data_IF_851629758951
#
_entry.id   IF_851629758951
#
_cell.length_a   1.000
_cell.length_b   1.000
_cell.length_c   1.000
_cell.angle_alpha   90.00
_cell.angle_beta   90.00
_cell.angle_gamma   90.00
#
_symmetry.space_group_name_H-M   'P 1'
#
loop_
_entity.id
_entity.type
_entity.pdbx_description
1 polymer ?
#
# COMPACT_ATOMS: atom_id res chain seq x y z
N UNK A 1 -11.64 -19.17 -48.96
CA UNK A 1 -10.99 -20.04 -50.13
C UNK A 1 -10.48 -18.99 -51.11
N UNK A 2 -9.34 -18.29 -50.36
CA UNK A 2 -8.24 -17.62 -51.25
C UNK A 2 -6.85 -17.91 -50.82
N UNK A 3 -5.95 -18.46 -52.17
CA UNK A 3 -4.58 -19.09 -52.22
C UNK A 3 -3.40 -17.75 -51.75
N UNK A 4 -2.53 -18.04 -50.47
CA UNK A 4 -0.98 -18.40 -51.24
C UNK A 4 -0.56 -17.78 -51.72
N UNK A 5 0.69 -17.25 -51.38
CA UNK A 5 2.13 -17.63 -51.05
C UNK A 5 2.78 -16.15 -52.62
N UNK A 6 3.97 -15.97 -52.66
CA UNK A 6 5.06 -15.14 -52.23
C UNK A 6 6.45 -14.45 -52.76
N UNK A 7 7.12 -14.18 -52.04
CA UNK A 7 7.83 -13.24 -52.83
C UNK A 7 9.11 -12.39 -51.82
N UNK A 8 10.23 -12.50 -52.02
CA UNK A 8 11.45 -13.17 -51.92
C UNK A 8 12.53 -11.97 -51.08
N UNK A 9 13.25 -12.54 -50.59
CA UNK A 9 14.58 -12.38 -50.24
C UNK A 9 15.72 -11.62 -51.34
N UNK A 10 16.99 -11.08 -51.33
CA UNK A 10 17.80 -11.15 -52.13
C UNK A 10 18.95 -11.39 -51.28
N UNK A 11 19.59 -12.23 -51.33
CA UNK A 11 21.34 -13.06 -50.65
C UNK A 11 22.51 -12.68 -51.11
N UNK A 12 23.49 -12.28 -50.22
CA UNK A 12 25.01 -12.59 -50.04
C UNK A 12 25.53 -11.27 -50.60
N UNK A 13 26.76 -11.06 -49.98
CA UNK A 13 27.64 -11.92 -49.30
C UNK A 13 28.86 -11.00 -48.36
N UNK A 14 29.61 -11.27 -47.46
CA UNK A 14 30.70 -11.55 -47.79
C UNK A 14 31.63 -11.20 -46.68
N UNK A 15 32.47 -11.99 -46.08
CA UNK A 15 33.15 -11.90 -44.80
C UNK A 15 34.96 -10.98 -45.04
N UNK A 16 35.43 -10.47 -43.95
CA UNK A 16 36.60 -10.28 -44.09
C UNK A 16 37.11 -9.54 -42.83
N UNK A 17 37.73 -10.08 -41.64
CA UNK A 17 38.28 -10.02 -40.66
C UNK A 17 39.31 -8.86 -40.55
N UNK A 18 39.72 -8.08 -39.65
CA UNK A 18 41.08 -7.24 -38.89
C UNK A 18 39.91 -6.59 -37.93
N UNK A 19 40.59 -6.09 -36.73
CA UNK A 19 42.09 -6.00 -36.02
C UNK A 19 42.26 -4.80 -35.89
N UNK A 20 41.94 -4.25 -34.75
CA UNK A 20 42.31 -3.16 -34.08
C UNK A 20 41.91 -3.50 -32.93
N UNK A 21 42.65 -3.20 -31.81
CA UNK A 21 43.04 -3.00 -30.21
C UNK A 21 42.82 -1.99 -29.75
N UNK A 22 42.84 -2.06 -28.10
CA UNK A 22 42.95 -0.90 -27.49
C UNK A 22 42.56 0.75 -28.14
N UNK A 23 41.53 1.11 -27.03
CA UNK A 23 41.95 2.22 -26.16
C UNK A 23 40.70 1.96 -24.99
N UNK A 24 40.83 1.64 -23.85
CA UNK A 24 40.19 2.14 -22.63
C UNK A 24 39.85 3.12 -22.27
N UNK A 25 39.04 4.24 -22.11
CA UNK A 25 38.19 4.93 -20.97
C UNK A 25 36.79 4.85 -20.57
N UNK A 26 37.34 4.06 -19.42
CA UNK A 26 36.74 3.68 -18.11
C UNK A 26 36.41 4.83 -17.58
N UNK A 27 35.77 5.54 -17.90
CA UNK A 27 34.93 7.04 -16.48
C UNK A 27 33.31 7.08 -17.37
N UNK A 28 32.96 5.87 -16.66
CA UNK A 28 31.26 6.34 -16.38
C UNK A 28 31.19 5.44 -14.41
N UNK A 29 31.74 6.32 -13.96
CA UNK A 29 31.81 6.54 -12.23
C UNK A 29 30.69 8.13 -11.98
N UNK A 30 29.73 7.09 -12.46
CA UNK A 30 28.05 8.53 -12.05
C UNK A 30 27.52 7.83 -11.14
N UNK A 31 27.90 6.70 -10.20
CA UNK A 31 27.10 5.91 -9.03
C UNK A 31 26.13 6.89 -8.83
N UNK A 32 24.80 7.31 -8.68
CA UNK A 32 23.92 7.16 -7.69
C UNK A 32 23.54 6.18 -7.12
N UNK A 33 24.51 6.38 -5.94
CA UNK A 33 24.73 5.99 -4.61
C UNK A 33 23.58 7.12 -4.19
N UNK A 34 22.03 6.93 -4.60
CA UNK A 34 20.85 7.20 -3.76
C UNK A 34 21.27 6.37 -2.72
N UNK A 35 21.96 6.56 -1.18
CA UNK A 35 21.63 5.74 -0.21
C UNK A 35 20.28 6.28 0.09
N UNK A 36 19.35 5.43 -0.40
CA UNK A 36 18.58 4.65 0.34
C UNK A 36 18.75 3.72 1.43
N UNK A 37 19.28 4.19 2.93
CA UNK A 37 19.57 2.85 3.77
C UNK A 37 18.33 1.94 3.99
N UNK A 38 17.75 1.31 3.72
CA UNK A 38 16.96 0.17 4.14
C UNK A 38 15.56 0.45 4.05
N UNK A 39 14.45 1.54 3.22
CA UNK A 39 13.42 1.54 3.34
C UNK A 39 12.52 0.10 2.63
N UNK A 40 11.70 -0.44 3.44
CA UNK A 40 11.06 -1.64 2.92
C UNK A 40 9.45 -1.55 2.37
N UNK A 41 9.33 -2.07 1.58
CA UNK A 41 7.73 -2.02 0.91
C UNK A 41 6.98 -2.06 2.21
N UNK A 42 6.11 -1.56 2.63
CA UNK A 42 4.81 -1.83 3.02
C UNK A 42 3.44 -2.09 2.93
N UNK A 43 3.11 -1.71 1.94
CA UNK A 43 1.89 -1.51 1.03
C UNK A 43 1.80 -1.10 -0.23
N UNK A 44 0.48 -1.46 -0.65
CA UNK A 44 0.56 -1.00 -2.43
C UNK A 44 -0.71 -0.31 -1.83
N UNK A 45 -1.41 0.23 -3.43
CA UNK A 45 -2.69 0.82 -3.65
C UNK A 45 -2.96 0.33 -4.58
N UNK A 46 -3.56 -0.18 -4.91
CA UNK A 46 -4.31 -1.43 -6.41
C UNK A 46 -5.25 -1.60 -6.82
N UNK A 47 -5.72 -0.85 -7.83
CA UNK A 47 -7.31 -0.58 -8.49
C UNK A 47 -8.04 0.60 -7.01
N UNK A 48 -7.45 1.37 -6.34
CA UNK A 48 -8.02 2.14 -5.14
C UNK A 48 -7.75 1.04 -3.93
N UNK A 49 -7.70 -0.11 -3.87
CA UNK A 49 -7.73 -0.84 -2.80
C UNK A 49 -6.36 -1.24 -2.02
N UNK A 50 -6.20 -1.31 -0.82
CA UNK A 50 -5.04 -1.71 -0.07
C UNK A 50 -4.84 -2.69 -0.11
N UNK A 51 -3.51 -3.17 -0.68
CA UNK A 51 -2.63 -4.48 0.17
C UNK A 51 -1.55 -4.44 0.82
N UNK A 52 -1.50 -4.85 2.00
CA UNK A 52 -0.57 -5.23 3.06
C UNK A 52 0.14 -6.25 3.24
N UNK A 53 1.30 -5.85 1.89
CA UNK A 53 2.65 -6.89 1.17
C UNK A 53 4.26 -7.02 2.89
N UNK A 54 3.88 -6.13 3.42
CA UNK A 54 4.59 -5.78 4.09
C UNK A 54 4.57 -6.13 5.93
N UNK A 55 3.51 -5.62 6.07
CA UNK A 55 3.21 -6.12 7.87
C UNK A 55 2.82 -7.79 7.73
N UNK A 56 3.46 -8.10 8.99
CA UNK A 56 2.64 -9.26 9.50
C UNK A 56 1.42 -9.88 8.87
N UNK A 57 1.76 -10.77 8.12
CA UNK A 57 -0.02 -11.26 7.31
C UNK A 57 -1.30 -11.25 8.67
N UNK A 58 -0.94 -11.76 9.85
CA UNK A 58 -2.15 -11.38 10.47
C UNK A 58 -2.63 -10.25 10.76
N UNK A 59 -1.42 -9.37 11.10
CA UNK A 59 -2.34 -7.82 11.74
C UNK A 59 -2.72 -7.10 10.35
N UNK A 60 -1.90 -7.38 9.05
CA UNK A 60 -2.78 -7.37 7.77
C UNK A 60 -4.17 -7.11 7.80
N UNK A 61 -4.40 -8.46 7.64
CA UNK A 61 -5.68 -8.70 7.75
C UNK A 61 -6.61 -8.53 8.79
N UNK A 62 -6.29 -7.90 9.83
CA UNK A 62 -7.10 -7.95 10.97
C UNK A 62 -7.25 -6.08 10.91
N UNK A 63 -6.29 -5.38 10.17
CA UNK A 63 -6.73 -3.80 9.76
C UNK A 63 -7.54 -3.59 8.71
N UNK A 64 -7.37 -4.46 7.36
CA UNK A 64 -8.25 -4.60 6.58
C UNK A 64 -9.80 -5.35 7.00
N UNK A 65 -9.75 -6.21 7.53
CA UNK A 65 -11.01 -7.13 7.79
C UNK A 65 -11.87 -5.82 9.27
N UNK A 66 -11.49 -4.91 10.14
CA UNK A 66 -11.68 -3.54 10.23
C UNK A 66 -12.83 -3.24 10.05
N UNK A 67 -12.62 -2.80 8.69
CA UNK A 67 -13.70 -2.26 7.41
C UNK A 67 -14.58 -2.49 7.79
N UNK A 68 -14.20 -3.81 7.08
CA UNK A 68 -16.08 -4.91 7.02
C UNK A 68 -16.37 -4.72 8.70
N UNK A 69 -16.28 -4.89 9.41
CA UNK A 69 -16.84 -5.10 10.62
C UNK A 69 -17.69 -3.79 10.87
N UNK A 70 -16.53 -2.76 10.68
CA UNK A 70 -17.03 -1.85 11.19
C UNK A 70 -18.17 -1.22 10.64
N UNK A 71 -18.14 -1.44 8.93
CA UNK A 71 -19.56 -1.57 8.09
C UNK A 71 -20.71 -2.10 8.53
N UNK A 72 -20.36 -3.28 9.23
CA UNK A 72 -21.16 -4.46 10.00
C UNK A 72 -22.06 -3.50 10.73
N UNK A 73 -21.04 -3.33 11.54
CA UNK A 73 -22.18 -2.62 12.76
C UNK A 73 -22.90 -1.33 12.44
N UNK A 74 -22.36 -0.93 11.36
CA UNK A 74 -23.07 0.63 10.96
C UNK A 74 -24.37 -0.58 10.73
N UNK A 75 -24.87 -1.41 9.47
CA UNK A 75 -25.57 -1.67 8.82
C UNK A 75 -26.61 -2.13 10.21
N UNK A 76 -25.99 -3.26 10.98
CA UNK A 76 -26.86 -3.98 11.46
C UNK A 76 -26.85 -3.33 12.99
N UNK A 77 -26.97 -2.24 13.04
CA UNK A 77 -26.84 -0.88 14.83
C UNK A 77 -25.98 -1.62 15.52
N UNK A 78 -25.08 -2.31 15.44
CA UNK A 78 -24.36 -2.73 16.54
C UNK A 78 -23.24 -2.19 17.22
N UNK A 79 -22.70 -1.88 18.87
CA UNK A 79 -21.67 -1.54 18.70
C UNK A 79 -20.59 -1.80 18.12
N UNK A 80 -19.54 -0.17 18.22
CA UNK A 80 -18.52 -0.08 17.18
C UNK A 80 -17.36 -1.07 17.97
N UNK A 81 -16.63 -1.58 16.96
CA UNK A 81 -15.34 -2.81 17.02
C UNK A 81 -14.75 -2.30 18.13
N UNK A 82 -14.26 -2.68 19.13
CA UNK A 82 -13.53 -2.08 20.28
C UNK A 82 -12.09 -1.54 20.31
N UNK A 83 -11.40 -2.02 18.77
CA UNK A 83 -10.25 -1.95 18.86
C UNK A 83 -10.56 -0.59 17.82
N UNK A 84 -11.23 0.08 17.74
CA UNK A 84 -11.69 1.31 17.42
C UNK A 84 -11.98 2.23 18.24
N UNK A 85 -11.51 2.08 19.38
CA UNK A 85 -11.65 3.13 21.13
C UNK A 85 -10.05 3.21 20.90
N UNK A 86 -9.34 2.65 20.28
CA UNK A 86 -7.59 2.73 20.56
C UNK A 86 -7.08 3.39 19.22
N UNK A 87 -7.94 3.63 18.17
CA UNK A 87 -6.86 4.08 17.06
C UNK A 87 -7.35 5.40 16.84
N UNK A 88 -6.44 5.95 16.33
CA UNK A 88 -6.50 7.29 15.73
C UNK A 88 -7.05 7.57 14.60
N UNK A 89 -7.95 8.85 14.88
CA UNK A 89 -8.83 9.05 13.81
C UNK A 89 -10.03 8.06 13.07
N UNK A 90 -10.41 7.29 13.79
CA UNK A 90 -11.20 6.17 13.80
C UNK A 90 -12.59 6.99 13.74
N UNK A 91 -12.59 7.61 14.34
CA UNK A 91 -14.19 8.37 14.68
C UNK A 91 -14.20 8.79 13.41
N UNK A 92 -13.41 9.65 12.42
CA UNK A 92 -13.98 10.17 11.46
C UNK A 92 -14.01 9.16 10.34
N UNK A 93 -13.52 7.91 10.34
CA UNK A 93 -13.85 6.93 9.21
C UNK A 93 -15.14 6.23 9.27
N UNK A 94 -15.69 6.31 10.60
CA UNK A 94 -16.87 5.37 11.45
C UNK A 94 -17.93 6.81 10.97
N UNK A 95 -17.37 7.61 11.21
CA UNK A 95 -18.64 9.31 10.87
C UNK A 95 -19.08 9.02 9.17
N UNK A 96 -18.00 8.83 8.54
CA UNK A 96 -18.20 8.87 6.70
C UNK A 96 -19.17 7.36 6.51
N UNK A 97 -18.56 6.55 7.10
CA UNK A 97 -19.57 5.10 6.93
C UNK A 97 -20.78 4.94 7.24
N UNK A 98 -20.98 6.04 8.39
CA UNK A 98 -22.41 6.13 9.01
C UNK A 98 -23.44 7.37 8.13
N UNK A 99 -22.43 8.65 6.89
CA UNK A 99 -23.07 8.84 6.36
C UNK A 99 -23.58 8.41 5.10
N UNK A 100 -23.05 7.76 4.51
CA UNK A 100 -22.95 6.45 3.38
C UNK A 100 -23.94 5.93 3.77
N UNK A 101 -23.92 4.90 4.86
CA UNK A 101 -25.06 4.38 5.18
C UNK A 101 -26.67 5.16 5.04
N UNK A 102 -26.64 6.17 5.54
CA UNK A 102 -27.80 7.07 5.90
C UNK A 102 -28.04 7.69 3.88
N UNK A 103 -26.84 7.80 3.21
CA UNK A 103 -27.39 8.39 1.83
C UNK A 103 -27.70 7.14 0.82
N UNK A 104 -27.80 5.44 1.17
CA UNK A 104 -27.88 4.66 0.92
C UNK A 104 -29.19 4.48 0.36
N UNK A 105 -30.41 5.05 0.64
CA UNK A 105 -32.03 5.14 0.59
C UNK A 105 -32.37 5.17 -0.86
N UNK A 106 -31.36 5.27 -1.52
CA UNK A 106 -31.99 5.41 -2.59
C UNK A 106 -30.70 4.98 -4.04
N UNK A 107 -31.34 4.19 -5.40
CA UNK A 107 -30.76 4.05 -6.79
C UNK A 107 -30.40 2.32 -6.73
N UNK A 108 -31.05 1.02 -5.65
CA UNK A 108 -31.08 -0.30 -5.73
C UNK A 108 -32.19 -0.79 -6.36
N UNK A 109 -32.31 -1.37 -7.74
CA UNK A 109 -33.90 -1.90 -8.33
C UNK A 109 -34.07 -2.79 -7.40
N UNK A 110 -33.59 -3.78 -6.25
CA UNK A 110 -33.80 -4.50 -5.38
C UNK A 110 -33.05 -4.51 -4.27
N UNK A 111 -33.61 -4.45 -3.40
CA UNK A 111 -32.99 -3.97 -1.89
C UNK A 111 -32.12 -5.33 -1.20
N UNK A 112 -30.51 -5.18 -1.19
CA UNK A 112 -29.52 -6.21 -0.65
C UNK A 112 -29.91 -6.67 0.45
N UNK A 113 -29.07 -7.82 0.86
CA UNK A 113 -29.47 -8.36 1.91
C UNK A 113 -28.02 -7.45 2.63
N UNK A 114 -28.15 -7.94 3.86
CA UNK A 114 -27.42 -7.36 5.67
C UNK A 114 -25.68 -7.55 4.35
N UNK A 115 -25.46 -8.39 3.61
CA UNK A 115 -23.80 -8.81 3.43
C UNK A 115 -23.74 -8.05 2.31
N UNK A 116 -24.80 -7.80 1.16
CA UNK A 116 -24.50 -6.72 -0.22
C UNK A 116 -24.44 -5.73 0.51
N UNK A 117 -25.45 -5.13 1.66
CA UNK A 117 -25.01 -3.36 2.45
C UNK A 117 -23.83 -3.26 2.92
N UNK A 118 -23.10 -4.42 3.22
CA UNK A 118 -21.76 -4.12 4.12
C UNK A 118 -20.66 -3.93 2.95
N UNK A 119 -20.84 -5.06 2.11
CA UNK A 119 -19.63 -4.80 0.55
C UNK A 119 -20.33 -3.62 -0.15
N UNK A 120 -21.63 -2.81 -0.09
CA UNK A 120 -21.64 -1.28 -0.64
C UNK A 120 -20.84 -0.34 0.14
N UNK A 121 -21.44 -0.60 1.31
CA UNK A 121 -20.74 0.48 2.29
C UNK A 121 -18.89 0.33 2.12
N UNK A 122 -18.37 -0.61 2.54
CA UNK A 122 -16.97 -1.61 2.19
C UNK A 122 -16.36 -0.44 0.87
N UNK A 123 -17.10 -0.72 -0.49
CA UNK A 123 -16.61 -0.38 -1.42
C UNK A 123 -16.66 0.94 -1.50
N UNK A 124 -17.75 1.77 -1.13
CA UNK A 124 -18.19 3.38 -0.92
C UNK A 124 -16.85 3.92 -0.56
N UNK A 125 -16.36 3.29 0.63
CA UNK A 125 -15.89 4.23 1.78
C UNK A 125 -14.23 3.26 1.29
N UNK A 126 -13.90 2.61 0.81
CA UNK A 126 -12.67 2.13 -0.04
C UNK A 126 -11.75 3.65 0.35
N UNK A 127 -11.85 4.07 -0.43
CA UNK A 127 -10.82 5.96 -0.58
C UNK A 127 -10.28 5.84 0.78
N UNK A 128 -11.75 6.57 1.57
CA UNK A 128 -11.41 6.63 2.83
C UNK A 128 -10.85 6.08 3.70
N UNK A 129 -10.68 4.75 3.51
CA UNK A 129 -10.30 3.43 4.67
C UNK A 129 -8.79 3.45 4.05
N UNK A 130 -8.54 3.44 2.77
CA UNK A 130 -7.17 3.38 2.23
C UNK A 130 -6.14 5.33 3.26
N UNK A 131 -7.26 5.91 2.94
CA UNK A 131 -6.37 7.30 3.54
C UNK A 131 -6.45 7.29 4.99
N UNK A 132 -7.31 6.64 5.65
CA UNK A 132 -7.19 6.40 6.75
C UNK A 132 -6.13 5.58 7.21
N UNK A 133 -6.23 4.60 6.60
CA UNK A 133 -5.06 3.60 7.19
C UNK A 133 -3.26 4.20 6.97
N UNK A 134 -3.41 4.85 5.86
CA UNK A 134 -2.09 5.42 5.75
C UNK A 134 -1.80 6.32 6.91
N UNK A 135 -2.94 7.49 7.44
CA UNK A 135 -2.75 8.39 8.23
C UNK A 135 -2.71 7.61 9.85
N UNK A 136 -3.10 6.49 9.81
CA UNK A 136 -2.80 5.24 11.33
C UNK A 136 -1.58 4.91 11.02
N UNK A 137 -0.68 4.55 10.21
CA UNK A 137 0.35 3.02 10.03
C UNK A 137 1.28 4.75 10.33
N UNK A 138 1.24 5.57 9.59
CA UNK A 138 2.04 7.07 9.66
C UNK A 138 2.12 7.47 11.50
N UNK A 139 1.32 7.64 11.63
CA UNK A 139 0.86 8.20 13.29
C UNK A 139 2.02 7.04 14.06
N UNK A 140 1.49 5.72 13.73
CA UNK A 140 1.87 4.52 15.07
C UNK A 140 3.84 4.32 14.33
N UNK A 141 3.92 4.73 13.34
CA UNK A 141 5.53 4.32 12.60
C UNK A 141 5.94 5.93 13.35
N UNK A 142 5.56 6.71 13.77
CA UNK A 142 6.29 8.15 13.99
C UNK A 142 6.58 8.91 13.36
N UNK A 143 5.36 8.87 12.08
CA UNK A 143 6.17 9.83 10.56
C UNK A 143 7.00 9.26 9.51
N UNK A 144 7.20 7.71 9.76
CA UNK A 144 8.18 6.69 9.02
C UNK A 144 7.91 6.34 8.01
N UNK A 145 6.39 6.21 7.89
CA UNK A 145 5.66 6.00 6.98
C UNK A 145 6.12 6.94 5.54
N UNK A 146 6.18 6.76 4.80
CA UNK A 146 6.13 7.62 3.33
C UNK A 146 5.14 6.79 2.59
N UNK A 147 4.73 7.97 1.34
CA UNK A 147 4.14 7.81 0.28
C UNK A 147 5.15 8.24 -1.53
N UNK A 148 5.08 6.85 -1.75
CA UNK A 148 5.99 7.28 -3.28
C UNK A 148 5.10 7.14 -4.20
N UNK A 149 5.46 7.81 -5.50
CA UNK A 149 4.87 7.63 -6.64
C UNK A 149 5.09 6.39 -7.66
N UNK A 150 3.96 5.68 -8.16
CA UNK A 150 4.75 4.71 -8.82
C UNK A 150 5.91 5.31 -9.79
N UNK A 151 7.06 4.41 -10.15
CA UNK A 151 8.14 4.66 -10.64
C UNK A 151 7.87 4.42 -12.28
N UNK A 152 6.55 3.51 -12.28
CA UNK A 152 6.27 3.21 -14.25
C UNK A 152 4.27 3.44 -14.17
N UNK A 153 3.88 4.57 -14.04
CA UNK A 153 2.56 5.14 -14.56
C UNK A 153 1.43 4.56 -15.29
N UNK A 154 2.16 3.56 -15.99
CA UNK A 154 1.84 2.99 -17.57
C UNK A 154 1.97 1.71 -16.94
N UNK A 155 2.59 1.14 -16.55
CA UNK A 155 2.74 -0.10 -16.02
C UNK A 155 1.67 -1.23 -15.23
N UNK A 156 0.62 -0.68 -14.94
CA UNK A 156 -0.68 -1.63 -14.70
C UNK A 156 -0.85 -1.27 -12.43
N UNK A 157 -1.80 -0.57 -12.88
CA UNK A 157 -3.38 -0.98 -11.66
C UNK A 157 -2.34 0.25 -10.38
N UNK A 158 -1.07 -0.20 -10.18
CA UNK A 158 -0.54 0.43 -8.53
C UNK A 158 -0.63 2.48 -8.62
N UNK A 159 -1.42 2.55 -7.86
CA UNK A 159 -1.63 4.01 -8.06
C UNK A 159 -0.82 4.47 -6.72
N UNK A 160 -0.37 3.80 -5.59
CA UNK A 160 0.76 3.97 -4.85
C UNK A 160 1.41 3.08 -3.82
N UNK A 161 2.26 3.73 -3.64
CA UNK A 161 3.25 2.57 -2.83
C UNK A 161 3.72 3.36 -1.57
N UNK A 162 3.14 2.36 -0.73
CA UNK A 162 3.86 2.98 1.25
C UNK A 162 5.27 2.38 1.70
N UNK A 163 6.53 2.68 2.09
CA UNK A 163 7.37 2.43 2.84
C UNK A 163 7.82 2.54 3.93
N UNK A 164 8.34 2.34 4.67
CA UNK A 164 9.55 2.29 6.32
C UNK A 164 10.34 1.72 6.21
N UNK A 165 11.28 2.23 6.88
CA UNK A 165 12.40 1.39 7.24
C UNK A 165 12.55 0.14 8.21
N UNK A 166 11.47 0.25 9.10
CA UNK A 166 11.03 -0.53 10.29
C UNK A 166 9.73 -1.35 10.30
N UNK A 167 9.51 -2.23 8.83
CA UNK A 167 8.02 -2.77 9.04
C UNK A 167 7.88 -3.61 10.06
N UNK A 168 8.43 -4.51 10.23
CA UNK A 168 8.37 -5.40 11.78
C UNK A 168 8.03 -4.89 12.92
N UNK A 169 8.80 -3.65 13.36
CA UNK A 169 8.58 -2.45 14.50
C UNK A 169 7.12 -1.87 14.71
N UNK A 170 6.86 -1.36 12.97
CA UNK A 170 5.71 -1.35 12.62
C UNK A 170 4.40 -2.16 13.09
N UNK A 171 4.59 -2.97 12.58
CA UNK A 171 3.69 -4.62 12.58
C UNK A 171 3.42 -4.47 14.05
N UNK A 172 4.34 -4.61 14.57
CA UNK A 172 3.97 -5.09 16.23
C UNK A 172 3.56 -4.58 16.93
N UNK A 173 3.69 -2.74 16.59
CA UNK A 173 3.35 -1.38 17.48
C UNK A 173 1.29 -1.39 16.69
N UNK A 174 1.24 -1.71 15.66
CA UNK A 174 0.33 -1.72 14.91
C UNK A 174 -1.02 -2.81 15.84
N UNK A 175 -0.36 -3.89 16.20
CA UNK A 175 -0.60 -4.87 16.49
C UNK A 175 -1.49 -4.90 17.90
N UNK A 176 -0.63 -4.32 18.40
CA UNK A 176 -0.61 -4.01 20.13
C UNK A 176 -2.00 -3.08 20.04
N UNK A 177 -1.76 -1.61 19.43
CA UNK A 177 -2.96 -0.56 19.30
C UNK A 177 -4.59 -1.26 18.41
N UNK A 178 -3.99 -2.43 17.77
CA UNK A 178 -5.50 -3.17 17.60
C UNK A 178 -5.31 -4.57 18.64
N UNK A 179 -5.06 -4.32 19.45
CA UNK A 179 -5.66 -4.98 21.29
C UNK A 179 -5.86 -3.86 21.92
N UNK A 180 -6.43 -2.62 21.64
CA UNK A 180 -6.45 -2.33 22.61
C UNK A 180 -5.88 -1.62 22.96
N UNK A 181 -4.34 -1.41 23.40
CA UNK A 181 -3.41 -1.48 24.47
C UNK A 181 -2.76 -0.30 23.89
N UNK A 182 -2.28 0.85 24.52
CA UNK A 182 -1.53 1.94 24.10
C UNK A 182 -0.17 1.84 23.32
N UNK A 183 0.44 1.77 22.31
CA UNK A 183 1.59 1.71 21.49
C UNK A 183 2.30 1.67 22.36
N UNK A 184 3.34 0.97 22.63
CA UNK A 184 4.59 0.77 23.68
C UNK A 184 5.52 2.08 23.87
N UNK A 185 5.45 2.87 24.14
CA UNK A 185 6.22 4.01 23.74
C UNK A 185 7.62 4.05 24.24
N UNK A 186 8.23 3.47 23.18
CA UNK A 186 9.59 3.43 24.10
C UNK A 186 10.36 3.34 22.52
N UNK A 187 10.68 4.66 21.93
CA UNK A 187 11.29 5.00 21.05
C UNK A 187 11.61 6.62 21.27
N UNK A 188 12.42 6.33 22.02
CA UNK A 188 13.35 7.52 22.27
C UNK A 188 14.43 8.27 20.86
N UNK A 189 14.19 8.90 20.11
CA UNK A 189 14.56 9.72 18.99
C UNK A 189 16.31 9.96 19.22
N UNK A 190 16.46 10.26 20.45
CA UNK A 190 17.93 10.38 20.48
C UNK A 190 18.40 9.44 21.20
N UNK A 191 17.94 8.65 21.01
CA UNK A 191 18.89 7.12 21.31
C UNK A 191 19.63 6.61 20.19
N UNK A 192 18.76 6.82 18.81
CA UNK A 192 19.58 6.49 18.00
C UNK A 192 20.46 7.41 17.43
N UNK A 193 21.08 8.41 17.89
CA UNK A 193 21.54 9.55 17.28
C UNK A 193 23.10 8.95 17.76
N UNK A 194 23.70 8.69 19.02
CA UNK A 194 24.54 8.19 19.86
C UNK A 194 25.22 7.27 19.65
N UNK A 195 25.31 6.32 18.08
CA UNK A 195 26.40 6.00 17.99
C UNK A 195 27.07 6.15 16.42
N UNK A 196 27.86 7.10 17.08
CA UNK A 196 29.21 7.81 16.22
C UNK A 196 30.06 7.02 17.12
N UNK A 197 31.17 6.49 16.32
CA UNK A 197 32.38 5.51 17.15
C UNK A 197 33.34 6.54 17.31
N UNK A 198 34.17 7.30 18.38
CA UNK A 198 35.21 8.22 17.85
C UNK A 198 35.87 7.95 19.54
#
# INVERSE_FOLDING_TARGET
MFDCHPTSAPARAGWLADGFEDEFEDDFEGGIEQGCSGSHRLAEVVDGRLDLTGLEGSVGARLIGLHRRIAAAVVEGLPRPIECIGLSDSDDLIHEIELEWRRCGHGFPTDPDVEGWIDVLVDRTESRFVEWCFRLLRTIGRGTVERLEPIDPQGGGIQQVWSTAEPELLARDLGSALDGRAPAAVHDPLLSVRRIPA
#
